data_IF_919337368956
#
_entry.id   IF_919337368956
#
_cell.length_a   1.000
_cell.length_b   1.000
_cell.length_c   1.000
_cell.angle_alpha   90.00
_cell.angle_beta   90.00
_cell.angle_gamma   90.00
#
_symmetry.space_group_name_H-M   'P 1'
#
loop_
_entity.id
_entity.type
_entity.pdbx_description
1 polymer ?
#
# COMPACT_ATOMS: atom_id res chain seq x y z
N UNK A 1 34.54 -32.57 -5.00
CA UNK A 1 33.21 -31.84 -5.80
C UNK A 1 32.21 -31.26 -4.02
N UNK A 2 32.47 -30.38 -3.78
CA UNK A 2 31.28 -30.08 -1.93
C UNK A 2 30.00 -30.34 -2.57
N UNK A 3 29.25 -30.58 -2.16
CA UNK A 3 27.96 -31.10 -1.96
C UNK A 3 27.13 -29.90 -0.79
N UNK A 4 26.61 -28.08 -1.19
CA UNK A 4 26.21 -27.95 -0.03
C UNK A 4 24.20 -28.60 -0.14
N UNK A 5 24.13 -28.93 1.18
CA UNK A 5 23.09 -29.62 1.71
C UNK A 5 21.88 -28.24 1.97
N UNK A 6 20.95 -27.51 1.37
CA UNK A 6 19.96 -26.83 1.47
C UNK A 6 18.49 -27.21 2.27
N UNK A 7 18.68 -27.05 3.71
CA UNK A 7 17.04 -27.62 4.22
C UNK A 7 16.60 -26.59 4.77
N UNK A 8 15.22 -26.62 4.73
CA UNK A 8 14.37 -25.65 5.23
C UNK A 8 13.46 -24.83 4.93
N UNK A 9 12.68 -25.17 3.80
CA UNK A 9 11.83 -23.87 3.70
C UNK A 9 10.67 -24.63 2.88
N UNK A 10 9.57 -24.55 3.30
CA UNK A 10 8.20 -25.28 2.68
C UNK A 10 7.69 -23.77 1.87
N UNK A 11 7.75 -23.66 0.66
CA UNK A 11 7.04 -23.11 -0.45
C UNK A 11 5.55 -23.34 -0.32
N UNK A 12 4.86 -23.04 0.39
CA UNK A 12 3.48 -22.37 0.66
C UNK A 12 3.33 -22.12 -0.51
N UNK A 13 3.10 -22.69 -1.86
CA UNK A 13 2.46 -22.20 -3.22
C UNK A 13 0.86 -21.66 -3.27
N UNK A 14 0.42 -20.29 -2.42
CA UNK A 14 -0.62 -19.95 -2.64
C UNK A 14 -1.18 -19.27 -3.74
N UNK A 15 -0.43 -19.63 -5.00
CA UNK A 15 -0.91 -19.34 -6.47
C UNK A 15 -0.50 -17.85 -6.51
N UNK A 16 0.30 -17.29 -5.33
CA UNK A 16 1.23 -15.92 -5.62
C UNK A 16 2.50 -16.14 -5.73
N UNK A 17 2.76 -17.26 -6.59
CA UNK A 17 3.91 -17.42 -7.09
C UNK A 17 4.08 -17.14 -8.81
N UNK A 18 3.72 -15.65 -9.25
CA UNK A 18 4.33 -15.10 -9.74
C UNK A 18 5.80 -14.92 -9.29
N UNK A 19 7.27 -15.04 -9.80
CA UNK A 19 8.62 -14.67 -9.79
C UNK A 19 7.77 -13.06 -9.73
N UNK A 20 8.29 -12.18 -8.73
CA UNK A 20 8.31 -11.13 -8.41
C UNK A 20 8.32 -9.86 -8.78
N UNK A 21 8.29 -10.33 -9.83
CA UNK A 21 8.21 -9.03 -11.49
C UNK A 21 7.13 -8.24 -11.21
N UNK A 22 7.81 -6.41 -11.07
CA UNK A 22 6.27 -5.59 -11.09
C UNK A 22 5.77 -5.61 -12.27
N UNK A 23 4.64 -6.53 -11.90
CA UNK A 23 3.82 -6.48 -13.29
C UNK A 23 2.83 -5.20 -13.56
N UNK A 24 3.69 -4.10 -14.60
CA UNK A 24 3.39 -3.18 -15.16
C UNK A 24 2.97 -2.21 -14.25
N UNK A 25 4.08 -0.82 -14.56
CA UNK A 25 3.68 0.22 -14.10
C UNK A 25 2.83 0.94 -14.26
N UNK A 26 1.25 0.78 -13.29
CA UNK A 26 0.27 0.82 -13.63
C UNK A 26 -0.02 2.24 -12.85
N UNK A 27 -0.07 3.04 -13.65
CA UNK A 27 -1.01 4.40 -12.92
C UNK A 27 -2.43 4.74 -12.04
N UNK A 28 -2.34 5.91 -11.77
CA UNK A 28 -3.81 6.06 -11.20
C UNK A 28 -4.72 6.07 -11.85
N UNK A 29 -4.87 6.23 -13.10
CA UNK A 29 -5.94 6.01 -13.86
C UNK A 29 -6.31 4.47 -14.73
N UNK A 30 -6.04 3.31 -13.90
CA UNK A 30 -5.83 2.39 -14.39
C UNK A 30 -6.25 1.21 -13.45
N UNK A 31 -7.32 0.36 -13.69
CA UNK A 31 -7.84 -0.91 -12.88
C UNK A 31 -6.80 -1.74 -11.91
N UNK A 32 -6.76 -1.80 -11.19
CA UNK A 32 -5.77 -3.09 -10.63
C UNK A 32 -5.83 -4.30 -11.00
N UNK A 33 -5.10 -4.92 -11.14
CA UNK A 33 -5.58 -6.87 -11.53
C UNK A 33 -5.11 -7.52 -10.27
N UNK A 34 -5.95 -8.90 -10.70
CA UNK A 34 -6.58 -9.29 -9.48
C UNK A 34 -4.61 -10.07 -9.63
N UNK A 35 -4.20 -10.47 -8.31
CA UNK A 35 -3.17 -11.13 -7.87
C UNK A 35 -1.31 -10.14 -8.32
N UNK A 36 -1.95 -8.59 -8.94
CA UNK A 36 -1.06 -8.08 -9.02
C UNK A 36 0.35 -7.26 -8.00
N UNK A 37 1.32 -6.59 -8.81
CA UNK A 37 2.11 -6.10 -7.48
C UNK A 37 3.00 -5.16 -8.13
N UNK A 38 2.34 -3.76 -7.38
CA UNK A 38 2.62 -2.47 -7.71
C UNK A 38 3.49 -1.68 -6.65
N UNK A 39 3.88 -0.46 -7.92
CA UNK A 39 4.24 0.48 -6.89
C UNK A 39 3.50 1.25 -6.34
N UNK A 40 3.21 1.95 -4.83
CA UNK A 40 2.39 2.41 -4.06
C UNK A 40 2.85 3.06 -3.23
N UNK A 41 2.05 4.26 -2.86
CA UNK A 41 2.34 5.16 -1.97
C UNK A 41 1.45 5.46 -0.89
N UNK A 42 2.80 6.09 0.25
CA UNK A 42 1.84 6.00 1.92
C UNK A 42 2.56 7.23 2.15
N UNK A 43 1.66 8.24 2.66
CA UNK A 43 1.65 9.74 2.88
C UNK A 43 1.69 9.37 4.71
N UNK A 44 2.45 10.27 5.36
CA UNK A 44 2.51 9.77 7.17
C UNK A 44 3.37 10.72 7.82
N UNK A 45 3.50 10.91 9.18
CA UNK A 45 4.54 11.47 9.88
C UNK A 45 5.77 10.71 10.05
N UNK A 46 6.48 11.46 10.45
CA UNK A 46 8.07 10.99 10.87
C UNK A 46 8.21 9.99 11.59
N UNK A 47 7.27 9.88 12.84
CA UNK A 47 7.22 8.84 13.74
C UNK A 47 6.64 8.35 13.54
N UNK A 48 5.65 8.11 12.29
CA UNK A 48 5.01 6.67 11.80
C UNK A 48 6.13 6.43 10.61
N UNK A 49 6.49 6.91 10.40
CA UNK A 49 7.50 6.27 8.77
C UNK A 49 8.96 5.56 9.84
N UNK A 50 9.29 5.82 10.74
CA UNK A 50 10.00 5.27 11.62
C UNK A 50 9.74 3.95 12.42
N UNK A 51 8.48 4.08 12.77
CA UNK A 51 7.69 2.76 13.54
C UNK A 51 7.69 1.75 12.12
N UNK A 52 7.24 2.52 10.99
CA UNK A 52 6.76 1.45 9.79
C UNK A 52 8.02 0.89 9.09
N UNK A 53 8.83 1.59 9.16
CA UNK A 53 10.09 1.36 8.97
C UNK A 53 10.81 -0.53 9.69
N UNK A 54 10.52 0.10 11.11
CA UNK A 54 11.34 -0.81 11.90
C UNK A 54 10.44 -1.91 11.92
N UNK A 55 9.01 -1.94 11.92
CA UNK A 55 8.15 -2.57 12.81
C UNK A 55 7.17 -3.23 11.78
N UNK A 56 7.12 -2.66 10.43
CA UNK A 56 6.14 -3.20 9.13
C UNK A 56 4.80 -1.90 9.94
N UNK A 57 4.05 -2.63 8.68
CA UNK A 57 2.65 -1.52 8.78
C UNK A 57 1.83 -2.78 9.99
N UNK A 58 0.67 -1.37 11.01
CA UNK A 58 -0.66 -1.96 10.98
C UNK A 58 -1.88 -1.61 10.56
N UNK A 59 -3.26 -2.42 10.61
CA UNK A 59 -3.74 -1.78 10.02
C UNK A 59 -4.42 -0.70 10.60
N UNK A 60 -5.24 0.40 10.11
CA UNK A 60 -5.86 1.20 10.72
C UNK A 60 -7.06 1.09 11.02
N UNK A 61 -7.89 0.88 12.18
CA UNK A 61 -8.46 0.39 12.54
C UNK A 61 -10.30 1.26 12.19
N UNK A 62 -9.95 2.36 11.19
CA UNK A 62 -11.17 2.83 10.58
C UNK A 62 -10.42 3.50 9.52
N UNK A 63 -11.44 3.96 8.61
CA UNK A 63 -11.41 4.40 7.12
C UNK A 63 -12.46 4.34 6.30
N UNK A 64 -12.21 4.77 4.87
CA UNK A 64 -13.82 4.45 4.04
C UNK A 64 -13.93 3.60 3.64
N UNK A 65 -12.94 2.53 3.34
CA UNK A 65 -13.06 1.22 3.28
C UNK A 65 -12.85 0.46 4.42
N UNK A 66 -12.92 1.02 5.47
CA UNK A 66 -12.76 0.23 6.80
C UNK A 66 -11.34 -0.35 7.13
N UNK A 67 -11.49 -1.17 7.90
CA UNK A 67 -9.49 -1.36 8.65
C UNK A 67 -8.75 -2.59 7.40
N UNK A 68 -7.54 -1.44 7.54
CA UNK A 68 -6.70 -1.92 6.27
C UNK A 68 -5.21 -0.87 6.52
N UNK A 69 -4.26 -1.23 5.28
CA UNK A 69 -3.28 -0.11 5.29
C UNK A 69 -3.50 0.58 4.10
N UNK A 70 -3.72 2.01 4.17
CA UNK A 70 -4.46 2.81 2.78
C UNK A 70 -3.09 3.19 2.10
N UNK A 71 -3.25 3.29 0.75
CA UNK A 71 -2.08 3.08 -0.33
C UNK A 71 -2.85 3.74 -1.81
N UNK A 72 -1.99 4.07 -2.14
CA UNK A 72 -1.76 5.13 -3.71
C UNK A 72 -1.10 4.99 -4.72
N UNK A 73 -1.64 4.38 -5.91
CA UNK A 73 -0.69 4.92 -6.59
C UNK A 73 -0.08 6.30 -7.39
N UNK A 74 -1.39 7.16 -6.88
CA UNK A 74 -0.98 8.39 -6.98
C UNK A 74 -0.38 8.98 -5.93
N UNK A 75 1.27 9.30 -6.26
CA UNK A 75 2.46 9.56 -5.70
C UNK A 75 1.50 10.93 -4.33
N UNK A 76 1.14 12.11 -5.58
CA UNK A 76 0.87 13.56 -5.23
C UNK A 76 -0.16 13.46 -4.39
N UNK A 77 -1.16 12.52 -5.08
CA UNK A 77 -2.14 12.45 -3.71
C UNK A 77 -1.40 11.99 -2.12
N UNK A 78 -0.45 10.99 -2.14
CA UNK A 78 -0.23 10.65 -0.98
C UNK A 78 0.81 11.78 -0.37
N UNK A 79 1.58 12.55 -1.06
CA UNK A 79 2.12 13.79 -0.80
C UNK A 79 1.35 14.58 0.14
N UNK A 80 0.31 14.57 0.33
CA UNK A 80 -0.73 15.35 1.35
C UNK A 80 -1.15 15.10 2.62
N UNK A 81 -0.48 13.77 2.79
CA UNK A 81 -0.70 13.21 4.22
C UNK A 81 0.63 13.11 5.24
N UNK A 82 0.00 13.34 6.36
CA UNK A 82 -1.20 13.88 7.08
C UNK A 82 -2.03 15.11 6.43
N UNK A 83 -2.73 15.59 6.18
CA UNK A 83 -3.60 17.05 5.68
C UNK A 83 -3.44 18.01 6.44
N UNK A 84 -3.54 17.90 8.01
CA UNK A 84 -3.32 19.19 8.94
C UNK A 84 -1.65 19.26 9.22
N UNK A 85 -0.96 18.64 8.81
CA UNK A 85 0.78 18.64 9.24
C UNK A 85 1.76 19.59 8.72
N UNK A 86 2.46 19.86 9.36
CA UNK A 86 3.62 21.01 8.81
C UNK A 86 4.46 19.89 7.35
N UNK A 87 4.64 20.79 6.62
CA UNK A 87 5.49 20.25 5.46
C UNK A 87 6.89 19.30 5.65
N UNK A 88 7.78 19.54 6.75
CA UNK A 88 8.39 19.14 7.94
C UNK A 88 8.41 18.04 8.44
N UNK A 89 7.05 17.34 8.79
CA UNK A 89 6.61 16.31 9.15
C UNK A 89 6.18 15.09 8.84
N UNK A 90 5.69 15.48 6.96
CA UNK A 90 5.23 14.76 6.04
C UNK A 90 6.35 13.87 5.10
N UNK A 91 6.06 12.61 5.58
CA UNK A 91 7.19 11.59 4.89
C UNK A 91 6.42 10.80 3.76
N UNK A 92 6.93 10.67 2.70
CA UNK A 92 6.35 9.88 1.48
C UNK A 92 6.85 8.37 1.42
N UNK A 93 6.56 7.37 1.82
CA UNK A 93 7.23 6.07 1.49
C UNK A 93 6.59 5.28 0.04
N UNK A 94 7.91 4.84 -0.09
CA UNK A 94 7.35 3.85 -1.26
C UNK A 94 7.32 2.71 -1.26
N UNK A 95 6.17 1.56 -1.54
CA UNK A 95 5.89 0.80 -1.67
C UNK A 95 5.67 -0.32 -2.93
N UNK A 96 6.12 -1.96 -2.47
CA UNK A 96 5.71 -2.67 -2.84
C UNK A 96 4.31 -3.59 -2.57
N UNK A 97 3.33 -3.86 -3.44
CA UNK A 97 2.27 -3.92 -2.88
C UNK A 97 1.33 -5.26 -3.59
N UNK A 98 1.39 -6.04 -2.98
CA UNK A 98 0.41 -7.21 -3.39
C UNK A 98 -0.55 -7.41 -3.41
N UNK A 99 -1.76 -6.83 -4.08
CA UNK A 99 -3.17 -6.64 -3.93
C UNK A 99 -3.82 -7.75 -3.83
N UNK A 100 -3.34 -9.07 -4.32
CA UNK A 100 -4.09 -9.92 -3.97
C UNK A 100 -5.75 -10.12 -5.21
N UNK A 101 -6.78 -10.55 -4.56
CA UNK A 101 -8.30 -10.54 -4.90
C UNK A 101 -8.45 -9.08 -4.93
N UNK A 102 -9.16 -8.65 -5.77
CA UNK A 102 -9.28 -6.62 -5.69
C UNK A 102 -10.79 -6.48 -5.77
N UNK A 103 -11.45 -5.94 -4.15
CA UNK A 103 -12.84 -5.51 -4.84
C UNK A 103 -12.92 -3.78 -5.48
N UNK A 104 -13.55 -4.05 -6.09
CA UNK A 104 -13.68 -2.47 -6.83
C UNK A 104 -14.93 -1.84 -5.70
N UNK A 105 -14.94 -0.55 -5.13
CA UNK A 105 -15.49 0.07 -4.37
C UNK A 105 -16.19 1.19 -5.78
N UNK A 106 -17.15 1.70 -6.14
CA UNK A 106 -17.38 2.32 -6.63
C UNK A 106 -18.25 3.51 -6.40
N UNK A 107 -18.89 3.20 -5.46
CA UNK A 107 -20.29 4.69 -5.43
C UNK A 107 -20.62 4.40 -3.63
N UNK A 108 -21.48 5.14 -3.40
CA UNK A 108 -21.41 5.86 -2.30
C UNK A 108 -22.72 4.42 -1.51
N UNK A 109 -22.51 4.13 -0.28
CA UNK A 109 -23.39 2.79 0.27
C UNK A 109 -23.12 1.86 -0.24
N UNK A 110 -21.75 1.54 -0.85
CA UNK A 110 -21.75 0.38 -1.25
C UNK A 110 -21.48 -1.35 -0.67
N UNK A 111 -22.34 -2.31 -0.60
CA UNK A 111 -22.80 -2.85 0.04
C UNK A 111 -21.25 -3.88 0.77
N UNK A 112 -20.62 -3.84 0.44
CA UNK A 112 -19.44 -4.25 0.40
C UNK A 112 -17.79 -3.30 1.31
N UNK A 113 -18.54 -2.09 1.24
CA UNK A 113 -17.71 -0.90 0.98
C UNK A 113 -16.74 -1.38 2.78
N UNK A 114 -16.97 -1.59 3.75
CA UNK A 114 -16.72 -1.95 4.89
C UNK A 114 -16.09 -3.98 5.05
N UNK A 115 -16.48 -4.67 4.63
CA UNK A 115 -16.59 -5.79 5.01
C UNK A 115 -16.32 -6.54 3.78
N UNK A 116 -15.81 -6.30 2.64
CA UNK A 116 -14.99 -7.32 1.38
C UNK A 116 -13.93 -8.24 1.93
N UNK A 117 -12.97 -7.88 2.91
CA UNK A 117 -12.14 -8.61 3.90
C UNK A 117 -12.97 -9.54 4.16
N UNK A 118 -13.95 -9.90 4.71
CA UNK A 118 -14.94 -10.66 5.15
C UNK A 118 -15.25 -11.63 3.96
N UNK A 119 -15.23 -11.44 2.68
CA UNK A 119 -16.49 -11.98 1.33
C UNK A 119 -14.49 -12.49 0.84
N UNK A 120 -13.66 -12.65 1.29
CA UNK A 120 -12.30 -13.53 0.38
C UNK A 120 -11.64 -12.03 -0.46
N UNK A 121 -11.71 -11.41 -0.82
CA UNK A 121 -10.70 -9.70 -1.03
C UNK A 121 -9.57 -9.61 -0.16
N UNK A 122 -8.26 -9.12 -0.32
CA UNK A 122 -7.47 -8.73 -0.21
C UNK A 122 -7.14 -7.39 -0.03
N UNK A 123 -7.71 -6.49 -0.84
CA UNK A 123 -7.93 -5.32 -1.12
C UNK A 123 -8.83 -5.00 -1.49
N UNK A 124 -9.37 -3.68 -1.35
CA UNK A 124 -10.85 -2.91 -1.82
C UNK A 124 -10.25 -1.46 -2.11
N UNK A 125 -10.98 -1.25 -3.68
CA UNK A 125 -10.14 -0.34 -4.65
C UNK A 125 -11.26 0.90 -4.86
N UNK A 126 -10.88 2.15 -4.55
CA UNK A 126 -11.67 2.97 -5.15
C UNK A 126 -11.00 3.55 -6.61
N UNK A 127 -12.18 3.50 -7.29
CA UNK A 127 -11.47 3.61 -8.64
C UNK A 127 -11.68 5.40 -8.89
N UNK A 128 -11.05 5.87 -10.09
CA UNK A 128 -10.35 7.75 -10.16
C UNK A 128 -11.75 7.77 -10.69
N UNK A 129 -12.43 9.35 -10.36
CA UNK A 129 -13.38 9.59 -10.99
C UNK A 129 -14.87 9.34 -11.21
N UNK A 130 -15.15 7.94 -9.65
CA UNK A 130 -15.50 7.12 -10.21
C UNK A 130 -17.13 7.72 -9.23
N UNK A 131 -17.65 9.17 -9.19
CA UNK A 131 -18.14 10.07 -8.84
C UNK A 131 -18.68 9.68 -7.36
N UNK A 132 -18.02 9.00 -6.29
CA UNK A 132 -18.41 8.87 -5.13
C UNK A 132 -18.19 9.74 -4.60
N UNK A 133 -19.43 10.45 -3.49
CA UNK A 133 -19.72 11.89 -3.11
C UNK A 133 -18.20 11.52 -1.52
N UNK A 134 -18.26 10.45 -1.12
CA UNK A 134 -17.16 10.45 -0.04
C UNK A 134 -15.87 10.26 -0.60
N UNK A 135 -15.55 10.42 -1.85
CA UNK A 135 -14.27 10.57 -2.22
C UNK A 135 -14.39 12.03 -3.30
N UNK A 136 -14.69 13.08 -2.64
CA UNK A 136 -14.86 14.62 -3.27
C UNK A 136 -13.40 15.07 -4.75
N UNK A 137 -12.46 14.28 -4.38
CA UNK A 137 -11.59 14.84 -4.37
C UNK A 137 -11.37 13.79 -6.15
N UNK A 138 -12.22 12.49 -6.32
CA UNK A 138 -11.68 12.05 -7.54
C UNK A 138 -10.19 10.79 -7.43
N UNK A 139 -9.83 10.77 -6.77
CA UNK A 139 -8.24 9.98 -6.78
C UNK A 139 -8.99 8.79 -6.36
N UNK A 140 -8.10 8.04 -6.50
CA UNK A 140 -8.22 6.43 -6.65
C UNK A 140 -7.78 6.30 -5.31
N UNK A 141 -8.09 5.18 -4.32
CA UNK A 141 -7.54 4.43 -3.11
C UNK A 141 -7.52 3.20 -3.15
N UNK A 142 -6.49 2.68 -2.93
CA UNK A 142 -6.61 1.30 -2.01
C UNK A 142 -6.52 1.03 -0.85
N UNK A 143 -7.26 0.22 -0.11
CA UNK A 143 -7.51 -0.51 1.39
C UNK A 143 -6.94 -1.86 1.42
N UNK A 144 -5.57 -2.50 1.57
CA UNK A 144 -5.19 -3.17 1.46
C UNK A 144 -5.35 -4.05 3.08
N UNK A 145 -5.72 -5.44 3.39
CA UNK A 145 -6.38 -5.90 4.58
C UNK A 145 -5.28 -6.45 5.28
N UNK A 146 -4.44 -7.41 4.79
CA UNK A 146 -3.16 -7.97 5.50
C UNK A 146 -1.62 -6.99 5.11
N UNK A 147 -1.14 -6.63 6.55
CA UNK A 147 0.27 -5.36 5.99
C UNK A 147 1.24 -6.36 5.69
N UNK A 148 1.31 -7.46 6.00
CA UNK A 148 2.07 -8.27 5.28
C UNK A 148 2.51 -8.11 3.88
N UNK A 149 1.15 -7.93 2.92
CA UNK A 149 1.54 -7.22 1.85
C UNK A 149 1.74 -6.08 0.78
N UNK A 150 2.43 -5.62 1.96
CA UNK A 150 2.39 -4.13 1.81
C UNK A 150 4.37 -3.93 2.41
N UNK A 151 4.87 -4.56 1.33
CA UNK A 151 6.84 -4.19 1.96
C UNK A 151 6.63 -2.03 1.55
N UNK A 152 7.60 -1.75 2.08
CA UNK A 152 8.19 -0.64 2.36
C UNK A 152 9.12 -0.79 1.42
N UNK A 153 9.88 0.05 0.05
CA UNK A 153 10.79 -0.34 -0.41
C UNK A 153 11.84 0.86 -0.72
N UNK A 154 11.43 1.80 -0.28
CA UNK A 154 12.14 3.22 -0.01
C UNK A 154 11.19 4.63 0.52
N UNK A 155 11.92 5.44 0.46
CA UNK A 155 11.44 6.80 0.94
C UNK A 155 11.15 8.02 -0.07
N UNK A 156 10.79 8.53 -0.39
CA UNK A 156 10.64 9.18 -1.79
C UNK A 156 10.02 10.98 -1.53
N UNK A 157 9.57 10.69 -0.61
CA UNK A 157 9.99 12.41 0.04
C UNK A 157 10.14 12.24 2.03
N UNK A 158 10.91 13.61 1.96
CA UNK A 158 10.73 13.96 3.65
C UNK A 158 11.62 15.14 3.65
N UNK A 159 11.62 16.27 4.53
CA UNK A 159 12.71 16.68 4.82
C UNK A 159 13.80 16.43 4.26
N UNK A 160 14.91 17.00 4.24
CA UNK A 160 16.07 16.74 4.41
C UNK A 160 17.00 16.11 4.52
N UNK A 161 17.07 16.16 6.35
CA UNK A 161 17.44 15.62 7.02
C UNK A 161 16.77 14.21 7.63
N UNK A 162 15.69 14.36 7.43
CA UNK A 162 14.84 12.88 7.67
C UNK A 162 14.75 12.18 6.97
N UNK A 163 14.85 12.68 5.36
CA UNK A 163 15.27 11.58 4.23
C UNK A 163 16.27 11.01 4.48
N UNK A 164 17.90 11.80 4.67
CA UNK A 164 19.06 10.84 4.90
C UNK A 164 18.77 9.72 6.17
N UNK A 165 18.15 10.41 6.95
CA UNK A 165 18.40 9.09 7.99
C UNK A 165 17.55 8.30 7.90
N UNK A 166 16.13 8.17 6.97
CA UNK A 166 15.20 7.04 6.75
C UNK A 166 15.77 6.08 6.12
N UNK A 167 16.03 6.80 4.61
CA UNK A 167 16.91 6.29 3.61
C UNK A 167 18.13 5.23 4.02
N UNK A 168 18.58 5.19 5.51
CA UNK A 168 19.35 4.24 6.11
C UNK A 168 19.15 3.21 6.43
N UNK A 169 17.60 3.37 6.81
CA UNK A 169 17.35 2.18 7.07
C UNK A 169 16.33 1.11 6.39
N UNK A 170 15.99 2.24 4.67
CA UNK A 170 15.70 1.24 3.80
C UNK A 170 16.63 0.77 2.82
N UNK A 171 18.20 0.16 3.32
CA UNK A 171 18.78 -0.39 2.82
C UNK A 171 18.56 -1.66 2.86
N UNK A 172 17.60 -2.49 2.14
CA UNK A 172 17.20 -3.54 1.71
C UNK A 172 18.56 -4.35 1.03
#
# INVERSE_FOLDING_TARGET
>A
LTTVQFSGWEVVDDGASFPGVMLQSLNAEQEPKDRGVYTMYHGTSVASARLIIAKGFEQSQKGMLGKGVYVSRDRKKAQRYPLNARNSDRVVLELRVRVGRVKRIDKDDHPLQYTWNAKGYDTAWVPPNCGMKAVPSGLEEDCVFDPKRVQVVGVVQADSSVLSELRNFCVI
#
